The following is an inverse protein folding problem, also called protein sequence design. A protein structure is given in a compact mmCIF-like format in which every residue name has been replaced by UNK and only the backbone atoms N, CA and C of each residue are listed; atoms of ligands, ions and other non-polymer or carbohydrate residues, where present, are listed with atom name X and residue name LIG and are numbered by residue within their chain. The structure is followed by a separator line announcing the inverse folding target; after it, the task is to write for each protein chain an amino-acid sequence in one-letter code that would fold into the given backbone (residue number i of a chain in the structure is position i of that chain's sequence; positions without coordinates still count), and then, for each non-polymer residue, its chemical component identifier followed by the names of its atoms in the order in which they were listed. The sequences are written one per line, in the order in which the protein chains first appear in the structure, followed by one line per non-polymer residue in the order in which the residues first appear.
data_IF_017901923838
#
_entry.id   IF_017901923838
#
_cell.length_a   1.000
_cell.length_b   1.000
_cell.length_c   1.000
_cell.angle_alpha   90.00
_cell.angle_beta   90.00
_cell.angle_gamma   90.00
#
_symmetry.space_group_name_H-M   'P 1'
#
loop_
_entity.id
_entity.type
_entity.pdbx_description
1 polymer ?
#
# COMPACT_ATOMS: atom_id res chain seq x y z
N UNK A 1 -3.83 31.82 -15.43
CA UNK A 1 -3.17 30.14 -15.54
C UNK A 1 -4.21 29.09 -15.07
N UNK A 2 -4.29 28.21 -15.76
CA UNK A 2 -5.10 26.84 -15.88
C UNK A 2 -5.38 26.17 -14.28
N UNK A 3 -5.50 26.22 -13.28
CA UNK A 3 -5.85 25.38 -12.13
C UNK A 3 -6.22 24.05 -12.39
N UNK A 4 -5.00 22.80 -12.42
CA UNK A 4 -5.12 21.69 -12.79
C UNK A 4 -5.89 21.12 -11.49
N UNK A 5 -7.42 20.75 -11.53
CA UNK A 5 -8.04 20.79 -10.54
C UNK A 5 -8.02 19.21 -10.54
N UNK A 6 -7.70 18.26 -8.93
CA UNK A 6 -6.73 17.12 -8.66
C UNK A 6 -7.87 16.49 -7.63
N UNK A 7 -8.27 15.02 -8.21
CA UNK A 7 -9.22 14.88 -7.25
C UNK A 7 -8.70 13.13 -6.49
N UNK A 8 -8.59 14.20 -5.64
CA UNK A 8 -8.06 13.17 -4.35
C UNK A 8 -9.03 12.11 -3.75
N UNK A 9 -8.98 10.89 -4.21
CA UNK A 9 -9.99 10.13 -3.53
C UNK A 9 -9.56 9.79 -2.16
N UNK A 10 -10.89 10.32 -1.14
CA UNK A 10 -10.44 9.97 0.26
C UNK A 10 -11.73 8.95 0.35
N UNK A 11 -11.09 7.47 1.45
CA UNK A 11 -11.54 6.72 1.47
C UNK A 11 -13.00 6.78 2.94
N UNK A 12 -13.84 7.88 2.38
CA UNK A 12 -14.94 7.64 3.24
C UNK A 12 -16.14 6.49 2.83
N UNK A 13 -15.89 5.53 3.89
CA UNK A 13 -17.01 4.39 4.20
C UNK A 13 -18.43 4.96 4.32
N UNK A 14 -19.27 5.55 3.48
CA UNK A 14 -20.67 5.97 4.26
C UNK A 14 -21.78 4.57 4.66
N UNK A 15 -21.68 4.17 5.76
CA UNK A 15 -22.46 3.18 6.30
C UNK A 15 -24.11 3.26 5.50
N UNK A 16 -24.35 2.37 5.71
CA UNK A 16 -25.94 1.70 5.53
C UNK A 16 -27.23 1.49 3.96
N UNK A 17 -26.91 0.35 3.91
CA UNK A 17 -28.61 -0.23 2.79
C UNK A 17 -28.77 1.18 2.12
N UNK A 18 -28.24 1.43 0.57
CA UNK A 18 -29.15 2.48 0.31
C UNK A 18 -27.97 3.09 -1.03
N UNK A 19 -28.24 2.79 -2.18
CA UNK A 19 -27.59 3.51 -3.31
C UNK A 19 -27.92 5.22 -2.99
N UNK A 20 -26.42 5.61 -2.80
CA UNK A 20 -26.07 6.69 -2.52
C UNK A 20 -24.67 7.51 -3.71
N UNK A 21 -25.09 7.45 -4.48
CA UNK A 21 -24.24 8.21 -5.40
C UNK A 21 -22.50 8.40 -4.74
N UNK A 22 -21.13 7.96 -5.05
CA UNK A 22 -20.01 8.48 -4.41
C UNK A 22 -20.32 9.83 -5.24
N UNK A 23 -20.01 10.96 -4.73
CA UNK A 23 -20.16 12.59 -5.38
C UNK A 23 -18.27 12.12 -5.15
N UNK A 24 -18.19 12.26 -6.35
CA UNK A 24 -16.83 13.09 -6.90
C UNK A 24 -16.20 14.07 -6.60
N UNK A 25 -16.13 14.54 -5.28
CA UNK A 25 -16.09 15.62 -4.79
C UNK A 25 -14.03 15.98 -5.41
N UNK A 26 -13.85 16.51 -5.66
CA UNK A 26 -12.16 16.68 -5.91
C UNK A 26 -12.11 17.83 -4.62
N UNK A 27 -10.88 17.10 -3.59
CA UNK A 27 -10.83 17.21 -2.33
C UNK A 27 -9.27 18.06 -2.53
N UNK A 28 -8.78 18.29 -3.39
CA UNK A 28 -7.72 19.29 -3.61
C UNK A 28 -7.65 20.50 -4.70
N UNK A 29 -7.04 21.76 -5.41
CA UNK A 29 -7.13 22.54 -5.97
C UNK A 29 -5.21 22.77 -6.15
N UNK A 30 -4.32 21.24 -5.64
CA UNK A 30 -3.31 21.04 -6.05
C UNK A 30 -2.94 20.24 -7.18
N UNK A 31 -1.72 20.29 -7.25
CA UNK A 31 -1.61 19.27 -8.66
C UNK A 31 -0.53 18.23 -8.38
N UNK A 32 -0.50 17.69 -6.92
CA UNK A 32 0.37 16.88 -6.80
C UNK A 32 -0.36 16.29 -5.87
N UNK A 33 -1.32 15.43 -5.14
CA UNK A 33 -1.65 14.81 -4.13
C UNK A 33 -1.58 13.13 -4.61
N UNK A 34 -1.17 12.48 -3.63
CA UNK A 34 -0.85 11.22 -3.60
C UNK A 34 -0.89 10.52 -1.77
N UNK A 35 -1.65 9.26 -2.10
CA UNK A 35 -1.32 8.63 -0.40
C UNK A 35 -2.20 9.25 0.72
N UNK A 36 -3.22 8.65 0.37
CA UNK A 36 -5.07 9.14 0.98
C UNK A 36 -5.59 8.01 1.93
N UNK A 37 -5.36 8.49 3.51
CA UNK A 37 -6.47 7.96 4.23
C UNK A 37 -7.48 8.60 5.31
N UNK A 38 -8.51 7.60 5.74
CA UNK A 38 -9.94 8.42 6.07
C UNK A 38 -10.15 8.01 6.84
N UNK A 39 -10.82 8.25 7.90
CA UNK A 39 -11.48 8.41 9.35
C UNK A 39 -13.09 8.20 9.47
N UNK A 40 -13.22 7.27 10.23
CA UNK A 40 -14.69 6.32 10.03
C UNK A 40 -15.39 6.87 10.94
N UNK A 41 -16.57 7.39 11.01
CA UNK A 41 -17.55 7.41 11.81
C UNK A 41 -18.30 8.93 10.98
N UNK A 42 -18.43 10.46 12.49
CA UNK A 42 -19.35 11.12 11.79
C UNK A 42 -18.23 12.66 11.42
N UNK A 43 -17.43 12.45 11.63
CA UNK A 43 -16.46 13.48 10.79
C UNK A 43 -15.80 13.53 9.19
N UNK A 44 -16.03 12.56 8.38
CA UNK A 44 -16.19 11.73 7.43
C UNK A 44 -14.85 12.94 6.89
N UNK A 45 -13.32 12.67 8.06
CA UNK A 45 -12.20 13.48 7.26
C UNK A 45 -11.01 12.70 6.71
N UNK A 46 -11.00 13.27 5.41
CA UNK A 46 -9.47 12.35 4.65
C UNK A 46 -7.90 13.11 5.22
N UNK A 47 -7.27 12.02 4.87
CA UNK A 47 -5.78 12.36 5.01
C UNK A 47 -5.04 12.10 4.12
N UNK A 48 -4.28 12.99 3.47
CA UNK A 48 -3.61 13.06 1.95
C UNK A 48 -2.44 13.70 2.22
N UNK A 49 -1.15 13.56 1.26
CA UNK A 49 -0.33 14.28 1.45
C UNK A 49 -0.36 15.38 0.29
N UNK A 50 0.41 16.59 0.12
CA UNK A 50 0.45 17.65 -1.10
C UNK A 50 1.60 18.46 -0.84
N UNK A 51 1.89 18.91 -1.62
CA UNK A 51 3.36 20.10 -1.47
C UNK A 51 2.95 21.22 -1.44
N UNK A 52 1.72 22.21 -1.31
CA UNK A 52 1.46 23.31 -1.17
C UNK A 52 2.45 24.25 -2.33
N UNK A 53 2.27 24.04 -3.52
CA UNK A 53 2.75 24.86 -4.43
C UNK A 53 4.78 24.68 -4.72
N UNK A 54 5.04 23.68 -3.55
CA UNK A 54 7.00 23.87 -3.04
C UNK A 54 7.49 22.28 -3.78
N UNK A 55 8.07 22.15 -4.50
CA UNK A 55 8.04 20.81 -5.54
C UNK A 55 9.03 19.56 -4.52
N UNK A 56 9.51 20.05 -3.57
CA UNK A 56 10.50 19.29 -2.54
C UNK A 56 9.97 19.19 -1.36
N UNK A 57 9.17 19.92 -0.64
CA UNK A 57 8.09 19.56 0.72
C UNK A 57 6.87 19.23 0.21
N UNK A 58 6.74 17.59 0.93
CA UNK A 58 5.50 17.12 0.63
C UNK A 58 4.85 16.93 2.60
N UNK A 59 3.64 18.01 2.50
CA UNK A 59 3.45 17.76 3.84
C UNK A 59 1.97 16.95 4.03
N UNK A 60 1.53 16.49 5.12
CA UNK A 60 0.20 15.89 5.12
C UNK A 60 -0.86 16.74 5.67
N UNK A 61 -1.83 16.96 4.58
CA UNK A 61 -3.01 17.71 5.30
C UNK A 61 -4.16 16.78 5.34
N UNK A 62 -5.19 17.73 6.44
CA UNK A 62 -6.75 17.05 6.38
C UNK A 62 -7.83 17.45 5.38
N UNK A 63 -8.66 16.81 5.09
CA UNK A 63 -9.58 17.63 4.36
C UNK A 63 -11.01 17.08 5.01
N UNK A 64 -12.07 17.69 5.72
CA UNK A 64 -13.41 17.37 6.34
C UNK A 64 -14.24 17.60 5.17
N UNK A 65 -14.83 16.62 4.67
CA UNK A 65 -16.04 15.96 3.50
C UNK A 65 -17.16 16.94 3.95
N UNK A 66 -17.72 17.09 5.11
CA UNK A 66 -18.89 18.02 5.28
C UNK A 66 -19.00 19.06 5.09
N UNK A 67 -18.03 20.17 5.81
CA UNK A 67 -17.86 21.86 5.31
C UNK A 67 -16.99 21.79 4.60
N UNK A 68 -16.12 20.96 3.73
CA UNK A 68 -14.93 21.23 2.99
C UNK A 68 -13.75 22.07 3.37
N UNK A 69 -13.39 21.70 4.53
CA UNK A 69 -12.31 22.40 5.54
C UNK A 69 -11.08 21.75 4.76
N UNK A 70 -10.24 22.04 4.43
CA UNK A 70 -8.54 21.61 4.35
C UNK A 70 -7.35 22.27 5.66
N UNK A 71 -6.67 21.67 6.36
CA UNK A 71 -6.03 22.21 6.92
C UNK A 71 -4.76 21.20 7.10
N UNK A 72 -3.43 21.69 7.13
CA UNK A 72 -2.14 21.04 6.68
C UNK A 72 -2.05 20.93 8.10
N UNK A 73 -1.38 19.82 8.25
CA UNK A 73 -0.98 19.08 9.79
C UNK A 73 0.36 19.06 9.82
N UNK A 74 0.99 18.62 8.79
CA UNK A 74 3.00 19.18 8.78
C UNK A 74 3.23 20.03 8.88
N UNK A 75 4.79 20.95 8.97
CA UNK A 75 5.29 22.23 8.80
C UNK A 75 6.89 21.62 8.41
N UNK A 76 7.34 20.75 8.98
CA UNK A 76 8.67 20.16 8.93
C UNK A 76 9.28 20.56 7.52
N UNK A 77 10.50 21.34 7.44
CA UNK A 77 10.75 20.97 6.03
C UNK A 77 11.39 19.20 5.37
N UNK A 78 11.26 18.32 6.09
CA UNK A 78 11.10 16.79 5.89
C UNK A 78 9.77 16.83 4.69
N UNK A 79 9.67 15.84 4.11
CA UNK A 79 9.14 14.90 3.08
C UNK A 79 8.69 13.81 4.27
N UNK A 80 6.93 14.66 4.04
CA UNK A 80 6.27 13.46 5.56
C UNK A 80 5.22 13.08 4.41
N UNK A 81 5.37 11.58 4.32
CA UNK A 81 4.28 10.97 2.98
C UNK A 81 3.03 9.62 3.67
N UNK A 82 2.79 8.70 3.20
CA UNK A 82 1.71 7.86 3.72
C UNK A 82 1.21 7.92 4.57
N UNK A 83 0.26 9.09 5.24
CA UNK A 83 -0.64 9.26 6.72
C UNK A 83 -1.56 8.26 6.51
N UNK A 84 -1.58 7.31 7.77
CA UNK A 84 -2.50 6.72 7.84
C UNK A 84 -3.06 6.89 9.39
N UNK A 85 -4.33 7.00 9.36
CA UNK A 85 -5.04 7.02 10.74
C UNK A 85 -5.37 5.98 11.29
N UNK A 86 -4.85 5.31 12.32
CA UNK A 86 -5.14 4.35 13.72
C UNK A 86 -6.59 4.46 13.39
N UNK A 87 -6.87 3.09 12.99
CA UNK A 87 -8.71 2.58 13.16
C UNK A 87 -9.78 2.61 14.78
N UNK A 88 -8.03 2.03 15.77
CA UNK A 88 -8.29 2.29 16.89
C UNK A 88 -8.66 3.53 17.64
N UNK A 89 -7.56 4.10 17.00
CA UNK A 89 -7.87 5.82 18.37
C UNK A 89 -7.41 6.69 17.33
N UNK A 90 -8.74 7.17 16.09
CA UNK A 90 -8.40 8.31 15.80
C UNK A 90 -7.55 9.65 15.92
N UNK A 91 -7.00 9.99 16.84
CA UNK A 91 -6.04 10.91 17.28
C UNK A 91 -4.75 10.86 16.86
N UNK A 92 -4.28 9.28 16.35
CA UNK A 92 -3.27 8.59 16.05
C UNK A 92 -3.13 8.84 14.56
N UNK A 93 -2.18 9.35 14.27
CA UNK A 93 -1.12 8.94 12.92
C UNK A 93 0.04 8.09 12.57
N UNK A 94 0.07 7.17 11.96
CA UNK A 94 1.30 6.55 11.40
C UNK A 94 1.52 7.12 9.79
N UNK A 95 2.84 7.47 9.76
CA UNK A 95 2.90 8.37 8.38
C UNK A 95 4.83 8.04 7.85
N UNK A 96 5.17 7.83 6.81
CA UNK A 96 6.76 7.80 6.62
C UNK A 96 7.36 9.32 6.37
N UNK A 97 8.13 9.42 7.15
CA UNK A 97 9.06 10.52 7.17
C UNK A 97 10.54 10.42 7.24
N UNK A 98 11.44 11.77 6.58
CA UNK A 98 12.87 11.39 6.36
C UNK A 98 13.17 12.51 7.45
N UNK A 99 12.70 13.12 8.18
CA UNK A 99 12.89 14.42 9.17
C UNK A 99 14.19 13.87 10.21
N UNK A 100 14.56 12.56 10.24
CA UNK A 100 15.94 12.43 11.07
C UNK A 100 16.97 11.72 9.81
N UNK A 101 17.06 11.32 8.85
CA UNK A 101 18.36 10.95 7.50
C UNK A 101 17.44 11.36 6.29
N UNK A 102 18.53 10.70 5.19
CA UNK A 102 18.22 11.03 3.68
C UNK A 102 16.83 9.84 3.41
N UNK A 103 16.78 8.84 3.92
CA UNK A 103 15.71 7.87 3.86
C UNK A 103 14.88 7.74 4.83
N UNK A 104 13.50 7.00 4.30
CA UNK A 104 12.40 7.22 5.42
C UNK A 104 12.34 6.26 5.99
N UNK A 105 11.38 6.94 7.45
CA UNK A 105 11.18 5.95 8.66
C UNK A 105 9.80 6.23 8.63
N UNK A 106 9.41 5.01 9.73
CA UNK A 106 8.22 4.88 10.12
C UNK A 106 7.84 5.48 11.47
N UNK A 107 6.98 6.47 11.50
CA UNK A 107 6.71 7.43 12.89
C UNK A 107 5.13 7.27 12.87
N UNK A 108 5.10 7.27 14.60
CA UNK A 108 3.53 7.98 15.04
C UNK A 108 3.31 9.13 15.24
N UNK A 109 2.64 10.00 15.39
CA UNK A 109 2.22 11.03 16.03
C UNK A 109 0.55 11.27 16.29
N UNK A 110 0.37 12.68 17.47
CA UNK A 110 -1.01 12.77 17.53
C UNK A 110 -1.14 13.59 16.34
N UNK A 111 -2.23 13.54 15.99
CA UNK A 111 -2.85 14.66 14.54
C UNK A 111 -3.16 15.65 14.57
N UNK A 112 -3.13 15.85 15.84
CA UNK A 112 -3.43 17.37 16.14
C UNK A 112 -1.99 18.30 16.27
N UNK A 113 -1.31 17.32 16.94
CA UNK A 113 0.39 17.99 17.02
C UNK A 113 1.47 17.10 16.08
N UNK A 114 1.54 17.08 14.92
CA UNK A 114 1.86 16.05 14.01
C UNK A 114 3.82 16.20 14.74
N UNK A 115 4.19 17.66 14.47
CA UNK A 115 5.45 17.79 14.39
C UNK A 115 5.61 18.36 15.40
N UNK A 116 5.28 18.28 17.03
CA UNK A 116 5.23 18.24 18.00
C UNK A 116 5.37 16.89 18.66
N UNK A 117 4.66 15.88 18.60
CA UNK A 117 4.43 14.83 18.80
C UNK A 117 4.79 13.60 17.91
N UNK A 118 5.79 13.78 17.15
CA UNK A 118 6.21 13.02 16.11
C UNK A 118 7.27 11.70 17.05
N UNK A 119 7.27 10.57 17.06
CA UNK A 119 7.44 9.32 17.57
C UNK A 119 8.46 8.63 16.64
N UNK A 120 9.80 8.47 16.29
CA UNK A 120 10.52 7.53 15.46
C UNK A 120 10.19 6.00 15.79
N UNK A 121 10.06 5.20 15.03
CA UNK A 121 9.80 3.79 15.32
C UNK A 121 10.66 2.94 14.52
N UNK A 122 11.01 3.37 13.46
CA UNK A 122 11.69 2.71 12.22
C UNK A 122 12.99 3.40 12.16
N UNK A 123 14.38 3.16 12.50
CA UNK A 123 15.80 3.15 12.75
C UNK A 123 16.37 2.50 11.26
N UNK A 124 16.52 2.60 9.87
CA UNK A 124 16.96 1.90 8.94
C UNK A 124 17.38 3.36 7.71
N UNK A 125 18.86 3.68 8.07
CA UNK A 125 19.61 4.95 7.55
C UNK A 125 19.91 4.47 6.08
N UNK A 126 20.00 2.67 5.69
CA UNK A 126 20.72 2.42 4.22
C UNK A 126 19.19 1.78 3.12
N UNK A 127 17.96 1.81 3.99
CA UNK A 127 16.45 1.96 2.48
C UNK A 127 15.27 2.26 3.37
N UNK A 128 14.85 3.40 2.65
CA UNK A 128 13.40 3.92 3.32
C UNK A 128 12.42 2.59 3.61
N UNK A 129 11.71 2.86 4.89
CA UNK A 129 10.43 2.73 4.97
C UNK A 129 9.23 3.33 4.74
N UNK A 130 8.38 2.67 4.12
CA UNK A 130 7.27 3.23 3.62
C UNK A 130 5.49 2.90 3.83
N UNK A 131 5.17 2.84 3.18
CA UNK A 131 3.52 2.67 3.33
C UNK A 131 3.29 1.79 4.37
N UNK A 132 3.05 2.22 5.92
CA UNK A 132 2.55 1.84 6.79
C UNK A 132 1.12 2.10 6.72
N UNK A 133 0.44 0.90 7.65
CA UNK A 133 -1.27 0.24 7.82
C UNK A 133 -0.79 -0.09 9.14
N UNK A 134 -2.44 0.10 10.09
CA UNK A 134 -2.45 -0.28 11.32
C UNK A 134 -2.89 -1.42 11.15
N UNK A 135 -2.56 -3.00 12.07
CA UNK A 135 -3.38 -3.36 12.40
C UNK A 135 -4.67 -3.02 13.28
N UNK A 136 -5.37 -3.44 13.17
CA UNK A 136 -6.82 -3.44 14.07
C UNK A 136 -7.01 -3.96 15.45
N UNK A 137 -5.76 -4.36 16.33
CA UNK A 137 -5.38 -4.27 17.77
C UNK A 137 -4.83 -2.68 17.60
N UNK A 138 -4.50 -1.94 17.07
CA UNK A 138 -4.26 -0.44 17.59
C UNK A 138 -2.61 -0.19 17.58
N UNK A 139 -2.13 -1.51 17.98
CA UNK A 139 -0.14 -1.44 18.41
C UNK A 139 0.50 -2.09 16.92
N UNK A 140 0.12 -2.75 16.17
CA UNK A 140 1.20 -3.32 15.64
C UNK A 140 1.09 -2.38 14.19
N UNK A 141 1.82 -2.07 13.33
CA UNK A 141 1.91 -1.62 12.06
C UNK A 141 2.52 -2.14 10.92
N UNK A 142 2.24 -2.57 9.90
CA UNK A 142 3.09 -3.08 8.72
C UNK A 142 2.87 -2.35 7.99
N UNK A 143 4.68 -2.31 7.21
CA UNK A 143 4.95 -1.63 6.35
C UNK A 143 6.22 -2.23 5.14
N UNK A 144 6.52 -1.66 4.37
CA UNK A 144 7.34 -1.89 3.07
C UNK A 144 8.51 -1.33 3.61
N UNK A 145 9.35 -2.42 3.55
CA UNK A 145 11.36 -1.69 3.70
C UNK A 145 12.00 -2.21 2.62
N UNK A 146 12.48 -1.31 2.01
CA UNK A 146 13.38 -1.62 0.91
C UNK A 146 14.68 -2.26 1.19
N UNK A 147 15.13 -3.89 0.73
CA UNK A 147 16.23 -4.15 0.35
C UNK A 147 16.56 -5.01 1.88
N UNK A 148 16.33 -6.21 2.69
CA UNK A 148 16.66 -7.06 3.37
C UNK A 148 17.01 -8.01 2.78
N UNK A 149 18.48 -8.60 2.67
CA UNK A 149 18.60 -10.08 2.29
C UNK A 149 18.11 -11.13 2.72
N UNK A 150 17.42 -11.66 1.20
CA UNK A 150 16.39 -12.92 2.25
C UNK A 150 17.28 -14.23 1.27
N UNK A 151 17.42 -14.93 1.82
CA UNK A 151 18.24 -16.15 1.61
C UNK A 151 17.53 -17.08 1.19
N UNK A 152 17.24 -17.14 0.20
CA UNK A 152 16.23 -18.12 -0.81
C UNK A 152 16.96 -19.64 -1.33
N UNK A 153 16.54 -20.37 -0.99
CA UNK A 153 17.17 -21.85 -1.44
C UNK A 153 16.41 -22.54 -2.38
N UNK A 154 17.18 -22.60 -3.73
CA UNK A 154 16.52 -23.41 -4.76
C UNK A 154 16.87 -24.23 -5.13
N UNK A 155 15.88 -25.28 -5.25
CA UNK A 155 16.21 -26.64 -5.92
C UNK A 155 16.07 -27.05 -7.25
N UNK A 156 17.33 -27.07 -7.77
CA UNK A 156 17.83 -27.47 -9.42
C UNK A 156 17.76 -28.23 -9.67
N UNK A 157 16.89 -29.45 -10.20
CA UNK A 157 16.90 -30.84 -10.97
C UNK A 157 17.64 -30.71 -12.21
N UNK A 158 19.11 -31.08 -12.19
CA UNK A 158 20.19 -31.28 -13.06
C UNK A 158 19.68 -32.13 -14.21
N UNK A 159 19.20 -33.25 -13.63
CA UNK A 159 18.63 -34.67 -14.66
C UNK A 159 17.54 -35.14 -13.94
N UNK A 160 17.14 -36.10 -14.32
CA UNK A 160 16.02 -36.85 -13.79
C UNK A 160 16.26 -38.05 -12.89
N UNK A 161 17.58 -38.01 -12.96
CA UNK A 161 18.82 -38.92 -12.04
C UNK A 161 20.07 -38.39 -11.63
N UNK A 162 19.71 -37.37 -11.01
CA UNK A 162 20.84 -36.46 -10.13
C UNK A 162 20.20 -36.49 -9.07
N UNK A 163 21.06 -36.03 -7.95
CA UNK A 163 20.56 -35.14 -7.06
C UNK A 163 20.54 -33.86 -6.90
N UNK A 164 19.39 -33.66 -6.38
CA UNK A 164 18.90 -31.90 -6.57
C UNK A 164 20.21 -30.64 -5.86
N UNK A 165 20.77 -30.50 -7.09
CA UNK A 165 21.10 -28.65 -6.35
C UNK A 165 20.57 -27.95 -5.85
N UNK A 166 21.16 -27.88 -4.19
CA UNK A 166 20.91 -26.78 -3.12
C UNK A 166 21.77 -25.80 -3.74
N UNK A 167 20.90 -24.31 -4.23
CA UNK A 167 21.62 -23.05 -4.58
C UNK A 167 21.21 -22.02 -3.59
N UNK A 168 21.74 -21.77 -2.56
CA UNK A 168 21.74 -20.28 -1.84
C UNK A 168 22.20 -19.00 -2.57
N UNK A 169 20.80 -18.50 -2.70
CA UNK A 169 20.94 -17.66 -3.73
C UNK A 169 20.30 -16.07 -2.50
N UNK A 170 21.47 -15.17 -2.86
CA UNK A 170 20.86 -14.09 -2.05
C UNK A 170 20.36 -12.94 -2.95
N UNK A 171 18.77 -12.47 -2.49
CA UNK A 171 17.97 -11.80 -3.22
C UNK A 171 17.46 -10.16 -2.17
N UNK A 172 17.50 -9.23 -3.41
CA UNK A 172 17.07 -7.86 -2.71
C UNK A 172 15.66 -7.43 -3.48
N UNK A 173 14.86 -7.07 -2.01
CA UNK A 173 13.83 -6.81 -2.72
C UNK A 173 12.93 -6.08 -1.47
N UNK A 174 11.68 -5.27 -1.80
CA UNK A 174 11.40 -4.52 -0.71
C UNK A 174 10.49 -5.93 0.13
N UNK A 175 10.35 -5.71 1.04
CA UNK A 175 9.95 -6.91 2.02
C UNK A 175 8.69 -6.57 2.48
N UNK A 176 7.69 -7.02 3.36
CA UNK A 176 6.87 -6.67 4.21
C UNK A 176 7.31 -7.01 5.70
N UNK A 177 7.42 -5.89 6.55
CA UNK A 177 7.80 -6.14 7.87
C UNK A 177 6.10 -5.41 8.69
N UNK A 178 6.78 -6.08 9.81
CA UNK A 178 5.89 -5.36 11.07
C UNK A 178 6.31 -4.87 12.31
N UNK A 179 5.69 -4.13 12.74
CA UNK A 179 6.18 -3.42 14.13
C UNK A 179 5.56 -3.20 15.21
N UNK A 180 5.42 -3.51 16.35
CA UNK A 180 4.99 -2.84 17.45
C UNK A 180 5.34 -1.15 17.96
N UNK A 181 4.27 -0.58 18.32
CA UNK A 181 4.65 0.39 18.31
C UNK A 181 4.76 0.98 19.82
N UNK A 182 4.62 -0.04 20.90
CA UNK A 182 5.27 0.10 21.94
C UNK A 182 6.53 -0.94 22.19
N UNK A 183 7.10 -1.28 21.65
CA UNK A 183 8.56 -1.77 21.63
C UNK A 183 9.77 -1.23 20.36
N UNK A 184 9.63 0.19 19.62
CA UNK A 184 10.18 0.60 18.47
C UNK A 184 11.32 -0.39 18.29
N UNK A 185 11.92 -0.39 17.00
CA UNK A 185 13.00 -0.90 16.48
C UNK A 185 12.83 -2.36 17.05
N UNK A 186 12.07 -3.18 17.10
CA UNK A 186 12.20 -4.36 17.28
C UNK A 186 10.97 -5.35 16.06
N UNK A 187 11.65 -5.42 15.03
CA UNK A 187 11.36 -5.43 13.32
C UNK A 187 11.02 -6.89 13.39
N UNK A 188 9.65 -7.59 13.15
CA UNK A 188 8.81 -8.71 12.81
C UNK A 188 9.36 -8.76 11.12
N UNK A 189 10.13 -9.59 10.50
CA UNK A 189 10.35 -9.26 8.97
C UNK A 189 8.85 -10.69 8.52
N UNK A 190 8.26 -10.33 7.56
CA UNK A 190 7.29 -11.38 7.19
C UNK A 190 7.31 -11.72 5.54
N UNK A 191 8.07 -13.15 5.98
CA UNK A 191 8.66 -13.69 4.72
C UNK A 191 7.50 -14.57 4.01
N UNK A 192 7.19 -13.80 2.89
CA UNK A 192 6.43 -14.37 1.55
C UNK A 192 6.64 -15.43 1.47
N UNK A 193 7.92 -16.04 1.21
CA UNK A 193 8.18 -16.95 0.45
C UNK A 193 7.89 -17.95 1.77
N UNK A 194 7.79 -17.79 2.90
CA UNK A 194 6.63 -18.85 4.22
C UNK A 194 5.37 -19.23 3.96
N UNK A 195 4.93 -18.20 3.43
CA UNK A 195 3.34 -18.10 2.89
C UNK A 195 3.08 -18.85 1.79
N UNK A 196 3.60 -19.29 0.72
CA UNK A 196 3.95 -19.98 -0.82
C UNK A 196 3.59 -21.25 -0.35
N UNK A 197 2.70 -21.87 -1.03
CA UNK A 197 3.06 -23.27 -1.50
C UNK A 197 3.76 -23.63 -3.09
N UNK A 198 5.16 -23.98 -2.30
CA UNK A 198 6.03 -24.71 -2.80
C UNK A 198 6.38 -24.94 -4.26
N UNK A 199 4.97 -26.20 -4.92
CA UNK A 199 4.25 -26.85 -5.30
C UNK A 199 3.34 -25.88 -7.05
N UNK A 200 3.05 -25.11 -6.64
CA UNK A 200 2.60 -24.15 -7.51
C UNK A 200 3.22 -22.54 -7.23
N UNK A 201 3.48 -22.38 -8.37
CA UNK A 201 4.33 -20.88 -8.69
C UNK A 201 3.25 -19.91 -9.36
N UNK A 202 2.90 -18.91 -7.83
CA UNK A 202 2.12 -18.20 -8.68
C UNK A 202 2.47 -16.96 -9.55
N UNK A 203 4.03 -16.98 -10.07
CA UNK A 203 4.51 -16.27 -10.77
C UNK A 203 5.39 -14.70 -10.43
N UNK A 204 5.02 -14.39 -8.76
CA UNK A 204 5.41 -13.45 -8.48
C UNK A 204 7.28 -13.09 -8.92
N UNK A 205 7.58 -14.07 -8.90
CA UNK A 205 8.97 -14.67 -9.21
C UNK A 205 9.61 -14.56 -10.57
N UNK A 206 9.79 -13.39 -11.28
CA UNK A 206 11.08 -13.53 -12.35
C UNK A 206 12.44 -13.80 -11.75
N UNK A 207 13.16 -15.12 -12.30
CA UNK A 207 14.24 -15.46 -11.90
C UNK A 207 15.24 -14.30 -12.67
N UNK A 208 15.66 -13.76 -11.84
CA UNK A 208 17.00 -12.85 -11.71
C UNK A 208 16.94 -11.53 -11.86
N UNK A 209 15.45 -10.95 -11.24
CA UNK A 209 15.35 -9.75 -11.39
C UNK A 209 14.48 -9.41 -9.71
N UNK A 210 14.39 -7.70 -9.52
CA UNK A 210 13.95 -7.34 -7.81
C UNK A 210 12.50 -7.32 -8.33
N UNK A 211 11.48 -7.79 -7.04
CA UNK A 211 10.34 -7.78 -6.88
C UNK A 211 10.30 -7.35 -6.37
N UNK A 212 9.38 -5.82 -6.56
CA UNK A 212 9.06 -5.01 -5.86
C UNK A 212 7.59 -5.27 -5.25
N UNK A 213 7.42 -5.59 -4.11
CA UNK A 213 6.28 -5.45 -3.20
C UNK A 213 5.59 -4.59 -2.11
N UNK A 214 4.60 -3.68 -2.64
CA UNK A 214 4.32 -2.52 -1.28
C UNK A 214 3.17 -2.42 -1.43
N UNK A 215 2.79 -1.84 -0.54
CA UNK A 215 1.50 -0.64 -0.25
C UNK A 215 0.21 -2.36 0.52
N UNK A 216 1.34 -2.75 1.78
CA UNK A 216 0.59 -3.77 2.54
C UNK A 216 -0.83 -3.14 3.15
N UNK A 217 -1.88 -3.59 3.42
CA UNK A 217 -3.12 -3.17 4.22
C UNK A 217 -3.25 -4.77 5.39
N UNK A 218 -3.96 -4.33 6.04
CA UNK A 218 -4.96 -5.74 6.93
C UNK A 218 -6.48 -5.37 6.72
N UNK A 219 -6.87 -6.63 6.33
CA UNK A 219 -8.48 -6.56 6.83
C UNK A 219 -8.89 -5.98 8.05
N UNK A 220 -10.39 -6.00 8.14
CA UNK A 220 -10.51 -5.16 9.74
C UNK A 220 -10.76 -6.66 10.66
N UNK A 221 -10.80 -8.05 10.39
CA UNK A 221 -10.54 -8.65 11.20
C UNK A 221 -8.75 -8.86 11.76
N UNK A 222 -8.12 -8.34 10.77
CA UNK A 222 -6.59 -8.48 11.15
C UNK A 222 -5.91 -10.21 10.75
N UNK A 223 -6.73 -11.08 10.31
CA UNK A 223 -6.37 -12.03 9.59
C UNK A 223 -5.70 -12.61 8.36
N UNK A 224 -5.92 -11.39 7.68
CA UNK A 224 -5.16 -11.11 6.06
C UNK A 224 -4.92 -10.03 5.95
N UNK A 225 -3.71 -9.98 4.87
CA UNK A 225 -2.83 -8.68 4.29
C UNK A 225 -3.34 -8.98 2.98
N UNK A 226 -4.07 -7.89 2.08
CA UNK A 226 -3.34 -7.72 0.96
C UNK A 226 -2.37 -6.67 0.55
N UNK A 227 -1.55 -7.12 -0.47
CA UNK A 227 -0.70 -6.29 -0.84
C UNK A 227 -0.16 -5.79 -2.64
N UNK A 228 0.78 -5.67 -2.89
CA UNK A 228 0.52 -5.27 -4.67
C UNK A 228 1.93 -5.67 -4.95
N UNK A 229 2.11 -6.26 -5.84
CA UNK A 229 3.85 -6.95 -6.43
C UNK A 229 3.69 -6.47 -8.09
N UNK A 230 4.93 -6.23 -8.21
CA UNK A 230 5.35 -6.07 -9.70
C UNK A 230 6.15 -7.63 -9.89
N UNK A 231 5.23 -7.80 -11.26
CA UNK A 231 5.48 -9.08 -11.96
C UNK A 231 6.66 -8.70 -13.26
N UNK A 232 7.33 -8.50 -13.16
CA UNK A 232 7.74 -7.98 -14.52
C UNK A 232 9.35 -7.48 -14.60
N UNK A 233 9.80 -7.27 -12.98
CA UNK A 233 10.92 -7.07 -12.40
C UNK A 233 11.71 -5.62 -12.69
N UNK A 234 11.01 -4.52 -13.54
CA UNK A 234 10.57 -3.14 -13.62
C UNK A 234 9.90 -2.44 -12.92
N UNK A 235 8.62 -3.00 -12.26
CA UNK A 235 7.45 -2.17 -11.65
C UNK A 235 6.91 -1.60 -12.97
N UNK A 236 6.72 -2.64 -14.11
CA UNK A 236 5.39 -2.08 -15.07
C UNK A 236 4.19 -2.74 -14.69
N UNK A 237 4.09 -3.92 -14.37
CA UNK A 237 2.89 -4.61 -14.31
C UNK A 237 2.83 -5.12 -12.85
N UNK A 238 1.89 -5.34 -12.06
CA UNK A 238 1.52 -5.52 -10.69
C UNK A 238 0.39 -6.34 -10.75
N UNK A 239 0.47 -7.04 -9.77
CA UNK A 239 -0.66 -8.05 -9.63
C UNK A 239 -0.66 -7.60 -7.61
N UNK A 240 -2.09 -8.33 -7.18
CA UNK A 240 -2.75 -8.20 -6.25
C UNK A 240 -2.90 -9.09 -5.43
N UNK A 241 -2.59 -9.68 -4.40
CA UNK A 241 -1.65 -10.51 -3.43
C UNK A 241 -2.85 -10.48 -2.17
N UNK A 242 -3.06 -11.58 -1.46
CA UNK A 242 -3.99 -11.57 -0.29
C UNK A 242 -3.04 -13.04 0.38
N UNK A 243 -2.94 -13.07 1.73
CA UNK A 243 -2.19 -13.59 2.59
C UNK A 243 -2.60 -13.97 3.74
N UNK A 244 -2.75 -15.14 4.53
CA UNK A 244 -3.50 -15.15 5.71
C UNK A 244 -2.39 -15.01 6.93
N UNK A 245 -2.84 -14.58 8.08
CA UNK A 245 -2.05 -13.90 9.00
C UNK A 245 -2.57 -14.50 10.38
N UNK A 246 -1.57 -14.88 10.90
CA UNK A 246 -1.92 -15.54 12.61
C UNK A 246 -1.10 -14.36 13.60
N UNK A 247 -2.19 -13.62 14.21
CA UNK A 247 -2.81 -12.69 15.54
C UNK A 247 -2.22 -13.27 16.20
N UNK A 248 -2.06 -14.49 16.70
CA UNK A 248 -1.12 -14.97 18.15
C UNK A 248 0.25 -14.83 17.81
N UNK A 249 0.43 -15.69 16.78
CA UNK A 249 2.07 -15.96 16.68
C UNK A 249 2.71 -14.48 15.44
N UNK A 250 1.86 -13.62 15.66
CA UNK A 250 2.51 -12.79 14.65
C UNK A 250 3.19 -12.58 13.07
N UNK A 251 2.95 -13.96 12.49
CA UNK A 251 3.44 -14.57 11.32
C UNK A 251 2.37 -14.94 10.34
N UNK A 252 3.37 -15.03 9.03
CA UNK A 252 2.39 -15.24 7.92
C UNK A 252 1.62 -17.31 7.80
N UNK A 253 0.67 -17.41 7.55
CA UNK A 253 0.25 -18.51 7.68
C UNK A 253 0.40 -19.29 6.33
N UNK A 254 1.53 -20.39 6.75
CA UNK A 254 2.01 -21.41 5.37
C UNK A 254 0.93 -21.66 4.52
N UNK A 255 1.51 -21.58 2.89
CA UNK A 255 0.69 -21.87 1.86
C UNK A 255 -0.65 -20.88 1.90
N UNK A 256 -1.11 -20.02 2.25
CA UNK A 256 -2.23 -19.20 2.29
C UNK A 256 -1.87 -18.10 1.42
N UNK A 257 -0.90 -17.82 0.43
CA UNK A 257 -0.86 -16.86 -0.67
C UNK A 257 -1.83 -17.12 -1.61
N UNK A 258 -3.06 -16.28 -1.99
CA UNK A 258 -3.50 -16.00 -2.86
C UNK A 258 -3.05 -15.22 -4.12
N UNK A 259 -3.25 -15.23 -5.73
CA UNK A 259 -2.81 -14.26 -6.19
C UNK A 259 -4.72 -13.75 -6.58
N UNK A 260 -4.70 -12.55 -6.12
CA UNK A 260 -6.72 -11.86 -6.13
C UNK A 260 -6.76 -11.51 -7.77
N UNK A 261 -5.40 -10.38 -7.95
CA UNK A 261 -5.67 -10.35 -9.79
C UNK A 261 -5.15 -11.29 -10.42
N UNK A 262 -5.08 -11.06 -12.04
CA UNK A 262 -3.98 -11.79 -13.00
C UNK A 262 -4.04 -10.77 -14.12
N UNK A 263 -2.83 -10.51 -14.30
CA UNK A 263 -2.34 -9.24 -15.43
C UNK A 263 -2.12 -9.74 -16.34
N UNK A 264 -2.37 -10.70 -17.60
CA UNK A 264 -1.80 -11.48 -19.01
C UNK A 264 -1.72 -9.83 -19.52
N UNK A 265 -0.35 -10.20 -19.98
CA UNK A 265 0.32 -9.62 -20.79
C UNK A 265 -0.29 -9.78 -22.97
N UNK A 266 -1.33 -9.18 -22.71
CA UNK A 266 -1.86 -9.60 -23.77
C UNK A 266 -1.40 -8.81 -25.04
N UNK A 267 -1.46 -9.53 -26.39
CA UNK A 267 -1.14 -8.91 -27.14
C UNK A 267 -1.98 -7.56 -27.70
N UNK A 268 -1.68 -6.23 -28.07
CA UNK A 268 -1.94 -5.07 -28.34
C UNK A 268 -2.22 -4.39 -27.20
N UNK A 269 -2.90 -5.25 -25.84
CA UNK A 269 -3.45 -4.52 -24.95
C UNK A 269 -2.63 -4.34 -23.70
N UNK A 270 -1.35 -5.08 -23.45
CA UNK A 270 -0.37 -5.04 -22.15
C UNK A 270 -1.16 -5.60 -21.27
N UNK A 271 -0.15 -6.01 -20.07
CA UNK A 271 -0.81 -5.94 -18.63
C UNK A 271 -2.32 -4.97 -18.17
N UNK A 272 -2.95 -5.38 -17.56
CA UNK A 272 -4.30 -4.29 -17.33
C UNK A 272 -4.14 -3.86 -15.88
N UNK A 273 -3.38 -3.99 -15.14
CA UNK A 273 -2.63 -3.78 -13.94
C UNK A 273 -1.33 -3.05 -14.04
N UNK A 274 -1.21 -1.81 -13.74
CA UNK A 274 0.00 -1.02 -13.78
C UNK A 274 -0.07 0.14 -12.88
N UNK A 275 0.54 -0.34 -11.41
CA UNK A 275 0.00 0.83 -10.42
C UNK A 275 0.93 1.42 -9.67
N UNK A 276 0.79 2.56 -9.44
CA UNK A 276 1.60 3.17 -7.90
C UNK A 276 0.43 3.33 -6.83
N UNK A 277 0.01 3.01 -6.20
CA UNK A 277 -1.06 3.46 -5.23
C UNK A 277 -1.45 2.03 -4.10
N UNK A 278 -1.12 1.04 -4.35
CA UNK A 278 -2.09 -0.17 -3.72
C UNK A 278 -3.22 -0.64 -3.34
N UNK A 279 -3.45 -1.90 -3.04
CA UNK A 279 -4.69 -2.28 -2.67
C UNK A 279 -5.18 -2.41 -1.26
N UNK A 280 -6.75 -2.32 -0.88
CA UNK A 280 -7.56 -2.45 0.38
C UNK A 280 -8.44 -3.15 0.57
N UNK A 281 -8.74 -3.76 1.81
CA UNK A 281 -9.96 -4.09 1.97
C UNK A 281 -11.23 -3.01 2.26
N UNK A 282 -12.42 -3.11 2.04
CA UNK A 282 -13.34 -2.66 2.32
C UNK A 282 -13.74 -3.07 3.19
N UNK A 283 -14.34 -2.10 4.10
CA UNK A 283 -14.48 -2.09 5.74
C UNK A 283 -15.57 -3.45 6.32
N UNK A 284 -16.35 -3.78 5.18
CA UNK A 284 -16.62 -4.96 5.57
C UNK A 284 -16.29 -6.38 4.99
N UNK A 285 -14.79 -6.29 4.80
CA UNK A 285 -13.93 -7.23 3.98
C UNK A 285 -14.68 -7.96 2.74
N UNK A 286 -15.66 -7.35 2.42
CA UNK A 286 -16.07 -7.98 1.42
C UNK A 286 -15.73 -7.91 -0.02
N UNK A 287 -14.98 -6.44 -0.32
CA UNK A 287 -14.23 -6.31 -1.57
C UNK A 287 -12.61 -5.61 -1.08
N UNK A 288 -11.81 -6.03 -2.36
CA UNK A 288 -10.59 -5.41 -2.50
C UNK A 288 -10.69 -4.35 -3.26
N UNK A 289 -10.35 -2.97 -2.96
CA UNK A 289 -10.35 -2.01 -3.82
C UNK A 289 -9.01 -1.69 -3.97
N UNK A 290 -8.37 -1.53 -5.62
CA UNK A 290 -6.81 -0.95 -5.51
C UNK A 290 -7.33 0.32 -6.90
N UNK A 291 -6.32 1.17 -7.03
CA UNK A 291 -6.44 1.99 -8.07
C UNK A 291 -5.37 1.43 -9.15
N UNK A 292 -5.61 1.36 -10.38
CA UNK A 292 -4.66 0.84 -11.51
C UNK A 292 -4.83 1.88 -12.69
N UNK A 293 -3.43 1.63 -13.53
CA UNK A 293 -3.70 3.25 -14.13
C UNK A 293 -3.56 2.74 -16.20
N UNK A 294 -4.04 1.53 -16.47
CA UNK A 294 -5.02 1.45 -17.68
C UNK A 294 -5.83 0.16 -18.11
N UNK A 295 -7.33 0.78 -18.63
CA UNK A 295 -7.47 0.46 -19.82
C UNK A 295 -7.70 1.20 -20.81
N UNK A 296 -7.84 2.58 -20.40
CA UNK A 296 -8.17 3.89 -21.29
C UNK A 296 -6.92 5.32 -21.06
N UNK A 297 -6.48 5.55 -19.97
CA UNK A 297 -5.06 6.07 -20.34
C UNK A 297 -4.77 6.96 -18.48
N UNK A 298 -5.38 6.82 -17.17
CA UNK A 298 -5.67 7.83 -16.25
C UNK A 298 -5.73 6.53 -15.13
N UNK A 299 -5.68 6.58 -14.25
CA UNK A 299 -5.76 6.03 -12.75
C UNK A 299 -7.11 5.70 -12.76
N UNK A 300 -7.66 4.94 -12.68
CA UNK A 300 -8.94 4.26 -12.18
C UNK A 300 -8.65 3.70 -10.64
N UNK A 301 -10.37 3.73 -9.69
CA UNK A 301 -10.52 2.87 -8.75
C UNK A 301 -11.36 1.54 -9.31
N UNK A 302 -10.89 0.42 -9.02
CA UNK A 302 -11.54 -0.91 -8.92
C UNK A 302 -11.77 -1.33 -7.62
N UNK A 303 -12.79 -2.16 -7.59
CA UNK A 303 -13.40 -2.91 -6.71
C UNK A 303 -13.50 -4.06 -7.22
N UNK A 304 -13.17 -5.48 -6.31
CA UNK A 304 -12.77 -6.89 -7.16
C UNK A 304 -13.49 -7.66 -5.54
N UNK A 305 -14.25 -8.86 -5.57
CA UNK A 305 -14.69 -9.38 -4.39
C UNK A 305 -13.41 -9.99 -3.91
N UNK A 306 -13.26 -10.11 -2.28
CA UNK A 306 -12.17 -9.63 -1.55
C UNK A 306 -12.01 -11.50 -1.88
N UNK A 307 -12.46 -12.60 -2.10
CA UNK A 307 -12.57 -14.17 -2.22
C UNK A 307 -11.89 -14.21 -3.80
N UNK A 308 -11.42 -12.86 -4.53
CA UNK A 308 -10.99 -13.42 -5.90
C UNK A 308 -9.88 -14.08 -6.12
N UNK A 309 -9.41 -15.13 -6.94
CA UNK A 309 -8.54 -15.86 -7.17
C UNK A 309 -8.08 -15.63 -9.01
N UNK A 310 -7.18 -14.97 -9.41
CA UNK A 310 -6.92 -14.43 -10.57
C UNK A 310 -7.65 -14.10 -11.53
N UNK A 311 -8.06 -13.54 -11.17
CA UNK A 311 -9.62 -12.69 -11.63
C UNK A 311 -8.62 -11.52 -12.72
N UNK A 312 -9.43 -11.30 -13.96
CA UNK A 312 -8.68 -10.62 -14.88
C UNK A 312 -9.10 -9.28 -14.35
N UNK A 313 -8.61 -8.05 -14.16
CA UNK A 313 -9.42 -6.88 -14.25
C UNK A 313 -10.18 -6.14 -15.54
N UNK A 314 -11.04 -6.01 -15.33
CA UNK A 314 -11.81 -5.70 -16.38
C UNK A 314 -12.94 -4.05 -16.38
N UNK A 315 -13.40 -3.30 -17.18
CA UNK A 315 -13.94 -2.71 -16.99
C UNK A 315 -15.40 -2.26 -16.19
N UNK A 316 -16.30 -3.71 -15.83
CA UNK A 316 -16.94 -4.31 -15.04
C UNK A 316 -16.96 -3.92 -13.74
N UNK A 317 -15.68 -4.12 -13.03
CA UNK A 317 -14.89 -3.87 -11.66
C UNK A 317 -14.49 -2.02 -11.50
N UNK A 318 -14.37 -1.34 -12.66
CA UNK A 318 -14.12 -0.35 -12.45
C UNK A 318 -14.67 0.67 -11.55
N UNK A 319 -14.84 1.51 -10.26
CA UNK A 319 -15.93 2.22 -9.69
C UNK A 319 -15.83 3.93 -9.44
N UNK A 320 -14.72 4.41 -10.60
CA UNK A 320 -14.38 5.63 -10.97
C UNK A 320 -14.41 6.05 -12.70
N UNK A 321 -14.53 7.09 -12.92
CA UNK A 321 -14.32 7.41 -14.31
C UNK A 321 -14.07 8.89 -14.64
N UNK A 322 -12.39 9.20 -14.26
CA UNK A 322 -11.39 10.23 -14.76
C UNK A 322 -10.92 10.63 -15.84
N UNK A 323 -11.41 11.51 -16.56
CA UNK A 323 -10.46 11.99 -18.26
C UNK A 323 -9.29 12.61 -17.52
N UNK A 324 -8.76 12.74 -16.50
CA UNK A 324 -7.65 13.24 -15.94
C UNK A 324 -6.53 12.50 -15.46
N UNK A 325 -5.41 13.07 -15.85
CA UNK A 325 -4.08 12.03 -15.32
C UNK A 325 -3.93 12.55 -13.83
N UNK A 326 -3.74 11.32 -12.99
CA UNK A 326 -3.60 11.31 -11.60
C UNK A 326 -2.40 10.87 -11.41
N UNK A 327 -1.77 10.44 -12.25
CA UNK A 327 -0.02 10.13 -12.06
C UNK A 327 0.71 10.80 -11.63
N UNK A 328 0.86 11.31 -10.05
CA UNK A 328 2.01 12.14 -9.88
C UNK A 328 3.31 10.95 -9.41
N UNK A 329 4.12 10.98 -10.04
CA UNK A 329 5.55 10.26 -9.33
C UNK A 329 5.58 10.13 -7.58
N UNK A 330 5.71 9.44 -7.12
CA UNK A 330 6.25 9.24 -5.34
C UNK A 330 7.30 10.14 -5.82
N UNK A 331 8.06 10.74 -4.59
CA UNK A 331 9.16 11.42 -4.53
C UNK A 331 9.95 10.18 -4.35
N UNK A 332 11.24 10.31 -5.17
CA UNK A 332 12.18 9.02 -4.67
C UNK A 332 13.27 9.46 -3.39
#
# INVERSE_FOLDING_TARGET
MRKMMITVFAFAFIFSTGIISAQNTSISNDSQTTNASASGGTTQTVYYVGNGGIWDNWDIYSYNLIDSTETRLTFNPAIDNHPVISHFDTTIVAFSSNRDGEEFDIYVADVMDIDGTATRLTFNDDYPDRHPHWHPDGHHIIYTSKDRPVMVTVTQQATECSQPIILHVIRYFEGLNMIDINIPAVIVPLDIVSAWDQVADPGIWILGDSTYVGHPSFNEDGDLIVFTAAIDGQGKNWEVYTMGFDTITNSLIANSLNRVTFGPNLPGIGNTIKMTGGASFSHDNTEIVLNSTRLTGNSQIFSVPAGASDLMLDITYQRTFHLGNDYVPEPI
#
